data_IF_973766746923
#
_entry.id   IF_973766746923
#
_cell.length_a   1.000
_cell.length_b   1.000
_cell.length_c   1.000
_cell.angle_alpha   90.00
_cell.angle_beta   90.00
_cell.angle_gamma   90.00
#
_symmetry.space_group_name_H-M   'P 1'
#
loop_
_entity.id
_entity.type
_entity.pdbx_description
1 polymer ?
#
# COMPACT_ATOMS: atom_id res chain seq x y z
N UNK A 1 2.97 -3.29 40.16
CA UNK A 1 1.43 -3.14 41.04
C UNK A 1 1.08 -1.77 40.46
N UNK A 2 -0.15 -1.82 39.05
CA UNK A 2 -0.53 -1.10 38.47
C UNK A 2 -1.51 0.36 39.45
N UNK A 3 -0.79 1.36 39.38
CA UNK A 3 -1.52 2.32 40.49
C UNK A 3 -3.13 3.10 40.15
N UNK A 4 -3.53 2.74 38.85
CA UNK A 4 -5.02 3.16 38.23
C UNK A 4 -5.60 2.21 37.63
N UNK A 5 -5.40 1.01 38.01
CA UNK A 5 -6.29 0.24 37.37
C UNK A 5 -7.93 -0.14 38.25
N UNK A 6 -7.48 0.68 39.51
CA UNK A 6 -9.25 0.77 39.89
C UNK A 6 -9.99 1.84 39.41
N UNK A 7 -9.12 2.94 39.27
CA UNK A 7 -9.73 4.12 38.91
C UNK A 7 -10.06 4.07 37.46
N UNK A 8 -9.06 3.11 36.52
CA UNK A 8 -10.16 2.94 35.18
C UNK A 8 -10.83 1.78 35.03
N UNK A 9 -11.25 1.11 36.14
CA UNK A 9 -12.37 0.20 35.56
C UNK A 9 -13.58 0.97 36.30
N UNK A 10 -13.60 1.75 37.31
CA UNK A 10 -14.65 2.76 37.84
C UNK A 10 -14.73 3.96 36.43
N UNK A 11 -14.24 4.32 36.06
CA UNK A 11 -14.29 5.16 35.25
C UNK A 11 -14.91 4.64 33.63
N UNK A 12 -14.64 3.12 33.16
CA UNK A 12 -15.46 2.91 32.11
C UNK A 12 -16.39 2.11 32.57
N UNK A 13 -16.59 1.81 33.70
CA UNK A 13 -18.24 2.02 34.25
C UNK A 13 -19.22 3.07 33.75
N UNK A 14 -18.62 4.10 34.49
CA UNK A 14 -19.62 5.53 33.92
C UNK A 14 -19.80 5.74 32.68
N UNK A 15 -19.16 5.35 31.90
CA UNK A 15 -19.38 5.58 30.35
C UNK A 15 -20.66 5.44 29.97
N UNK A 16 -21.55 6.23 29.38
CA UNK A 16 -23.14 6.48 28.66
C UNK A 16 -22.78 5.25 27.60
N UNK A 17 -23.83 4.23 27.38
CA UNK A 17 -23.62 3.65 26.19
C UNK A 17 -24.76 4.32 25.57
N UNK A 18 -24.11 4.60 24.24
CA UNK A 18 -24.97 5.42 23.06
C UNK A 18 -24.96 4.75 21.79
N UNK A 19 -26.44 3.53 21.82
CA UNK A 19 -26.69 2.79 21.04
C UNK A 19 -27.53 3.71 19.42
N UNK A 20 -26.70 3.36 18.57
CA UNK A 20 -27.43 3.82 17.24
C UNK A 20 -28.56 3.85 17.66
N UNK A 21 -29.28 4.98 16.88
CA UNK A 21 -30.60 5.13 16.84
C UNK A 21 -31.38 3.80 15.82
N UNK A 22 -32.75 3.26 16.13
CA UNK A 22 -32.76 2.10 15.71
C UNK A 22 -33.57 2.41 14.06
N UNK A 23 -33.37 3.40 13.87
CA UNK A 23 -33.90 3.67 12.22
C UNK A 23 -32.97 3.41 11.90
N UNK A 24 -31.49 3.37 11.89
CA UNK A 24 -29.82 3.12 11.32
C UNK A 24 -29.91 1.55 10.96
N UNK A 25 -30.99 0.67 12.27
CA UNK A 25 -30.81 -0.56 12.00
C UNK A 25 -31.83 -0.95 10.59
N UNK A 26 -32.86 -0.31 10.70
CA UNK A 26 -34.03 -0.96 10.00
C UNK A 26 -33.48 -0.55 8.85
N UNK A 27 -32.88 1.13 8.58
CA UNK A 27 -32.68 1.05 6.92
C UNK A 27 -31.46 -0.04 6.68
N UNK A 28 -30.85 -0.60 7.75
CA UNK A 28 -29.44 -1.46 7.03
C UNK A 28 -30.33 -2.99 6.59
N UNK A 29 -31.31 -3.71 7.56
CA UNK A 29 -32.14 -4.14 7.32
C UNK A 29 -32.95 -4.61 6.08
N UNK A 30 -33.49 -3.24 6.02
CA UNK A 30 -34.03 -3.34 4.38
C UNK A 30 -32.89 -3.52 3.28
N UNK A 31 -31.69 -2.88 2.99
CA UNK A 31 -30.80 -3.32 2.83
C UNK A 31 -30.54 -4.55 2.14
N UNK A 32 -30.32 -5.17 3.23
CA UNK A 32 -30.34 -6.85 3.53
C UNK A 32 -30.80 -7.62 2.67
N UNK A 33 -32.16 -6.92 2.49
CA UNK A 33 -32.98 -8.16 2.32
C UNK A 33 -32.90 -8.88 1.03
N UNK A 34 -32.51 -9.75 0.69
CA UNK A 34 -32.50 -10.85 -0.46
C UNK A 34 -33.38 -11.32 -1.37
N UNK A 35 -34.91 -10.70 -0.88
CA UNK A 35 -36.10 -10.79 -1.99
C UNK A 35 -35.87 -10.89 -3.55
N UNK A 36 -35.54 -9.09 -2.81
CA UNK A 36 -35.47 -8.89 -4.60
C UNK A 36 -34.28 -9.36 -5.20
N UNK A 37 -32.97 -9.87 -5.16
CA UNK A 37 -32.10 -10.06 -5.24
C UNK A 37 -32.24 -11.47 -6.39
N UNK A 38 -33.43 -12.35 -5.34
CA UNK A 38 -33.73 -13.84 -6.10
C UNK A 38 -34.37 -13.76 -6.79
N UNK A 39 -35.79 -12.47 -7.06
CA UNK A 39 -36.59 -12.20 -7.68
C UNK A 39 -35.79 -11.88 -9.23
N UNK A 40 -34.62 -11.20 -9.07
CA UNK A 40 -33.78 -10.78 -10.57
C UNK A 40 -33.47 -11.74 -10.68
N UNK A 41 -32.83 -12.53 -9.94
CA UNK A 41 -32.22 -14.03 -10.96
C UNK A 41 -32.60 -14.76 -11.29
N UNK A 42 -34.07 -15.04 -10.74
CA UNK A 42 -35.43 -15.95 -11.54
C UNK A 42 -35.77 -15.28 -13.12
N UNK A 43 -35.27 -13.99 -13.25
CA UNK A 43 -35.73 -13.29 -14.23
C UNK A 43 -34.65 -13.38 -15.45
N UNK A 44 -33.32 -13.64 -15.18
CA UNK A 44 -32.82 -14.31 -15.73
C UNK A 44 -32.57 -15.12 -17.12
N UNK A 45 -32.27 -14.89 -18.45
CA UNK A 45 -32.82 -15.70 -19.49
C UNK A 45 -31.49 -16.27 -19.70
N UNK A 46 -31.64 -17.75 -19.56
CA UNK A 46 -30.98 -18.40 -19.62
C UNK A 46 -30.40 -18.96 -21.50
N UNK A 47 -29.31 -18.34 -22.05
CA UNK A 47 -28.76 -18.30 -23.06
C UNK A 47 -27.87 -19.38 -23.11
N UNK A 48 -28.24 -20.18 -24.18
CA UNK A 48 -27.78 -21.21 -24.71
C UNK A 48 -26.85 -20.64 -26.30
N UNK A 49 -25.48 -20.90 -26.46
CA UNK A 49 -25.42 -20.53 -27.61
C UNK A 49 -25.80 -21.74 -28.62
N UNK A 50 -26.70 -21.15 -29.87
CA UNK A 50 -27.13 -21.94 -30.66
C UNK A 50 -26.11 -22.70 -31.20
N UNK A 51 -26.38 -24.19 -31.80
CA UNK A 51 -26.07 -25.28 -32.18
C UNK A 51 -25.13 -25.50 -33.32
N UNK A 52 -25.36 -24.78 -34.27
CA UNK A 52 -24.89 -24.38 -35.38
C UNK A 52 -23.39 -23.79 -35.30
N UNK A 53 -23.29 -22.80 -34.03
CA UNK A 53 -22.23 -22.46 -33.58
C UNK A 53 -21.32 -23.70 -33.20
N UNK A 54 -21.59 -24.89 -32.80
CA UNK A 54 -20.91 -25.81 -32.16
C UNK A 54 -20.21 -26.09 -33.10
N UNK A 55 -21.22 -26.77 -34.06
CA UNK A 55 -21.13 -27.87 -35.56
C UNK A 55 -19.82 -26.90 -36.21
N UNK A 56 -19.99 -25.14 -36.67
CA UNK A 56 -18.72 -24.78 -37.06
C UNK A 56 -17.50 -24.95 -36.22
N UNK A 57 -17.43 -25.32 -34.74
CA UNK A 57 -15.94 -25.37 -34.20
C UNK A 57 -15.41 -26.78 -34.77
N UNK A 58 -16.55 -27.75 -34.82
CA UNK A 58 -16.10 -29.21 -34.94
C UNK A 58 -15.95 -29.31 -36.15
N UNK A 59 -16.32 -28.80 -37.44
CA UNK A 59 -16.21 -28.32 -38.79
C UNK A 59 -14.44 -28.12 -38.59
N UNK A 60 -14.19 -27.21 -37.79
CA UNK A 60 -13.13 -26.11 -38.40
C UNK A 60 -12.12 -27.27 -37.50
N UNK A 61 -11.97 -28.48 -36.89
CA UNK A 61 -11.27 -28.99 -36.06
C UNK A 61 -10.97 -30.54 -36.48
N UNK A 62 -11.69 -30.49 -37.67
CA UNK A 62 -12.05 -32.15 -38.62
C UNK A 62 -11.02 -31.97 -39.62
N UNK A 63 -9.70 -32.11 -39.48
CA UNK A 63 -8.36 -32.06 -40.02
C UNK A 63 -8.48 -32.79 -41.37
N UNK A 64 -8.79 -32.40 -42.14
CA UNK A 64 -9.17 -32.88 -43.59
C UNK A 64 -7.69 -33.94 -44.27
N UNK A 65 -7.32 -34.76 -44.14
CA UNK A 65 -6.25 -35.45 -44.75
C UNK A 65 -5.84 -35.64 -45.89
N UNK A 66 -5.10 -34.59 -46.45
CA UNK A 66 -5.15 -34.31 -47.55
C UNK A 66 -3.33 -34.64 -48.24
N UNK A 67 -3.03 -34.79 -48.69
CA UNK A 67 -1.66 -35.81 -49.51
C UNK A 67 -0.48 -34.65 -49.44
N UNK A 68 0.55 -35.73 -48.48
CA UNK A 68 1.54 -34.68 -48.36
C UNK A 68 2.57 -33.55 -49.42
N UNK A 69 2.82 -33.87 -50.08
CA UNK A 69 3.15 -33.28 -51.10
C UNK A 69 3.41 -31.99 -51.20
N UNK A 70 2.00 -30.98 -51.23
CA UNK A 70 2.10 -29.63 -50.87
C UNK A 70 2.46 -29.00 -49.09
N UNK A 71 3.16 -30.20 -48.54
CA UNK A 71 2.76 -29.58 -46.61
C UNK A 71 4.58 -29.12 -46.97
N UNK A 72 5.06 -29.13 -47.75
CA UNK A 72 6.68 -29.15 -47.69
C UNK A 72 6.96 -27.63 -48.81
N UNK A 73 6.00 -27.46 -49.62
CA UNK A 73 6.62 -26.34 -50.24
C UNK A 73 5.57 -25.29 -49.64
N UNK A 74 4.36 -25.89 -49.36
CA UNK A 74 3.26 -24.40 -48.28
C UNK A 74 4.40 -23.80 -47.08
N UNK A 75 5.38 -25.00 -46.20
CA UNK A 75 5.75 -25.22 -44.90
C UNK A 75 6.80 -23.58 -45.15
N UNK A 76 7.48 -23.89 -46.17
CA UNK A 76 8.75 -22.63 -46.89
C UNK A 76 7.88 -21.39 -46.78
N UNK A 77 7.04 -21.38 -47.53
CA UNK A 77 6.45 -20.09 -48.00
C UNK A 77 5.65 -19.18 -46.89
N UNK A 78 5.21 -20.38 -45.98
CA UNK A 78 4.27 -19.73 -44.88
C UNK A 78 5.26 -19.27 -43.73
N UNK A 79 6.27 -19.79 -43.84
CA UNK A 79 7.86 -19.61 -43.07
C UNK A 79 8.43 -18.37 -42.89
N UNK A 80 8.02 -17.96 -44.63
CA UNK A 80 9.08 -17.12 -44.80
C UNK A 80 8.09 -15.66 -44.51
N UNK A 81 6.55 -15.96 -44.88
CA UNK A 81 5.63 -15.17 -45.06
C UNK A 81 5.63 -14.62 -43.12
N UNK A 82 5.09 -15.99 -42.50
CA UNK A 82 4.88 -15.86 -41.21
C UNK A 82 6.04 -15.12 -40.46
N UNK A 83 7.33 -15.23 -40.62
CA UNK A 83 8.66 -14.63 -39.86
C UNK A 83 8.77 -13.12 -40.65
N UNK A 84 8.13 -12.73 -41.51
CA UNK A 84 7.87 -11.03 -42.47
C UNK A 84 6.97 -11.02 -41.66
N UNK A 85 5.80 -11.29 -41.32
CA UNK A 85 4.60 -10.72 -40.63
C UNK A 85 4.68 -10.39 -39.53
N UNK A 86 5.49 -11.31 -38.95
CA UNK A 86 5.98 -11.23 -37.21
C UNK A 86 6.86 -10.08 -36.78
N UNK A 87 7.47 -10.05 -37.92
CA UNK A 87 8.62 -8.90 -37.63
C UNK A 87 8.10 -7.45 -37.76
N UNK A 88 7.46 -7.24 -38.54
CA UNK A 88 6.39 -6.36 -39.13
C UNK A 88 5.11 -6.24 -38.16
N UNK A 89 4.51 -6.89 -37.59
CA UNK A 89 3.69 -6.56 -36.61
C UNK A 89 3.77 -5.44 -35.62
N UNK A 90 3.30 -4.47 -35.35
CA UNK A 90 3.77 -3.30 -34.85
C UNK A 90 2.54 -3.93 -32.99
N UNK A 91 3.29 -4.64 -32.18
CA UNK A 91 2.35 -4.94 -30.68
C UNK A 91 1.61 -4.65 -30.85
N UNK A 92 0.37 -4.61 -30.49
CA UNK A 92 -0.69 -4.64 -30.04
C UNK A 92 -0.73 -3.74 -28.52
N UNK A 93 -0.13 -2.99 -28.39
CA UNK A 93 -0.08 -2.78 -26.85
C UNK A 93 -1.52 -2.50 -26.11
N UNK A 94 -2.64 -3.52 -25.44
CA UNK A 94 -3.69 -3.15 -24.85
C UNK A 94 -3.20 -3.03 -23.68
N UNK A 95 -3.78 -1.51 -23.83
CA UNK A 95 -3.71 -0.70 -22.98
C UNK A 95 -4.92 -1.28 -21.65
N UNK A 96 -4.53 -2.23 -20.69
CA UNK A 96 -4.99 -1.96 -19.74
C UNK A 96 -5.57 -0.98 -18.83
N UNK A 97 -6.81 -0.52 -19.22
CA UNK A 97 -7.12 0.87 -17.87
C UNK A 97 -7.00 0.36 -16.60
N UNK A 98 -5.87 0.78 -15.95
CA UNK A 98 -6.23 0.06 -14.56
C UNK A 98 -6.56 2.06 -13.74
N UNK A 99 -7.19 1.62 -12.53
CA UNK A 99 -7.15 3.36 -12.25
C UNK A 99 -6.19 2.38 -10.60
N UNK A 100 -5.16 3.00 -10.33
CA UNK A 100 -4.57 2.96 -9.16
C UNK A 100 -4.47 4.27 -8.45
N UNK A 101 -5.36 4.46 -7.05
CA UNK A 101 -5.62 5.24 -6.06
C UNK A 101 -3.72 5.44 -5.97
N UNK A 102 -3.43 6.60 -6.54
CA UNK A 102 -2.30 7.30 -5.71
C UNK A 102 -2.12 7.56 -4.09
N UNK A 103 -1.51 7.03 -3.75
CA UNK A 103 -1.26 7.61 -2.23
C UNK A 103 -0.76 8.71 -2.42
N UNK A 104 -0.72 9.62 -1.83
CA UNK A 104 0.29 11.09 -1.94
C UNK A 104 1.36 10.47 -0.99
N UNK A 105 2.73 10.99 -2.33
CA UNK A 105 3.98 10.30 -1.50
C UNK A 105 4.28 11.03 -0.18
N UNK A 106 3.79 12.25 -0.16
CA UNK A 106 3.80 13.08 0.83
C UNK A 106 3.48 12.65 2.37
N UNK A 107 2.46 11.88 2.23
CA UNK A 107 1.87 10.90 3.33
C UNK A 107 2.35 9.48 3.49
N UNK A 108 3.85 9.07 2.98
CA UNK A 108 4.39 8.41 3.40
C UNK A 108 5.45 8.63 4.21
N UNK A 109 5.45 7.65 5.45
CA UNK A 109 7.01 7.96 6.61
C UNK A 109 8.02 7.72 5.47
N UNK A 110 8.50 8.83 4.98
CA UNK A 110 10.10 9.12 3.94
C UNK A 110 11.31 8.25 5.31
N UNK A 111 11.18 6.90 4.89
CA UNK A 111 11.98 5.86 5.31
C UNK A 111 13.40 6.44 5.74
N UNK A 112 13.71 7.66 4.99
CA UNK A 112 15.22 8.12 4.95
C UNK A 112 15.65 8.87 6.08
N UNK A 113 16.14 8.32 7.35
CA UNK A 113 16.89 8.86 8.68
C UNK A 113 17.83 9.40 8.48
N UNK A 114 18.07 10.55 7.67
CA UNK A 114 19.07 11.61 7.33
C UNK A 114 19.49 12.04 8.35
N UNK A 115 18.88 12.77 9.28
CA UNK A 115 18.72 13.56 10.68
C UNK A 115 19.60 12.05 11.62
N UNK A 116 18.78 11.06 11.80
CA UNK A 116 19.67 10.13 12.37
C UNK A 116 20.78 10.15 12.37
N UNK A 117 21.33 10.03 10.93
CA UNK A 117 22.75 9.20 10.47
C UNK A 117 23.36 10.26 10.31
N UNK A 118 22.95 11.33 10.17
CA UNK A 118 24.19 12.96 10.75
C UNK A 118 24.60 12.83 12.28
N UNK A 119 23.34 12.22 13.01
CA UNK A 119 23.43 12.64 14.49
C UNK A 119 24.81 11.83 14.55
N UNK A 120 24.39 10.31 14.26
CA UNK A 120 25.33 8.86 14.83
C UNK A 120 26.85 9.29 14.35
N UNK A 121 26.96 10.30 13.04
CA UNK A 121 28.31 10.78 12.80
C UNK A 121 28.65 11.31 14.34
N UNK A 122 28.26 12.29 13.86
CA UNK A 122 28.39 13.95 15.06
C UNK A 122 29.11 13.03 16.76
N UNK A 123 28.30 12.21 17.06
CA UNK A 123 28.65 11.42 18.49
C UNK A 123 29.39 10.92 18.22
N UNK A 124 30.07 10.47 16.53
CA UNK A 124 31.22 9.20 16.34
C UNK A 124 32.49 9.81 16.70
N UNK A 125 31.93 11.28 16.12
CA UNK A 125 33.35 12.13 16.92
C UNK A 125 33.68 13.06 17.88
N UNK A 126 31.95 13.33 18.53
CA UNK A 126 32.47 13.42 20.17
C UNK A 126 32.95 12.01 21.11
N UNK A 127 33.05 10.96 20.86
CA UNK A 127 34.00 9.82 21.47
C UNK A 127 35.04 9.63 21.21
N UNK A 128 35.46 10.18 19.81
CA UNK A 128 36.83 10.50 19.36
C UNK A 128 38.03 11.39 19.80
N UNK A 129 36.83 12.35 20.42
CA UNK A 129 37.69 13.68 20.95
C UNK A 129 36.80 14.54 21.88
N UNK A 130 36.86 13.90 23.63
CA UNK A 130 36.38 14.14 24.57
C UNK A 130 35.78 15.49 25.15
N UNK A 131 37.28 16.60 24.80
CA UNK A 131 36.99 18.12 25.07
C UNK A 131 35.54 18.62 24.58
N UNK A 132 35.69 18.51 23.41
CA UNK A 132 34.26 19.49 23.15
C UNK A 132 32.78 18.88 23.18
N UNK A 133 32.57 17.68 23.84
CA UNK A 133 31.11 17.57 23.95
C UNK A 133 31.24 17.37 25.69
N UNK A 134 32.21 17.74 26.59
CA UNK A 134 32.03 17.49 27.46
C UNK A 134 31.41 18.91 28.01
N UNK A 135 30.83 19.73 27.50
CA UNK A 135 29.74 20.92 27.89
C UNK A 135 28.24 20.32 28.49
N UNK A 136 27.95 20.89 29.57
CA UNK A 136 26.83 20.63 30.33
C UNK A 136 25.53 20.79 29.36
N UNK A 137 25.30 21.92 28.82
CA UNK A 137 25.05 22.23 27.35
C UNK A 137 24.54 21.38 26.38
N UNK A 138 25.48 20.76 25.78
CA UNK A 138 25.81 19.93 24.50
C UNK A 138 24.96 18.67 25.20
N UNK A 139 25.49 17.98 26.40
CA UNK A 139 25.17 16.54 26.83
C UNK A 139 23.48 16.77 27.33
N UNK A 140 23.29 18.03 27.37
CA UNK A 140 21.52 18.40 27.84
C UNK A 140 20.73 17.84 26.46
N UNK A 141 21.37 18.70 24.97
CA UNK A 141 20.96 18.35 23.62
C UNK A 141 20.89 17.31 23.17
N UNK A 142 21.80 16.37 23.40
CA UNK A 142 22.01 15.07 23.43
C UNK A 142 20.65 14.10 24.05
N UNK A 143 20.87 14.14 25.11
CA UNK A 143 19.75 13.55 25.84
C UNK A 143 17.96 14.04 24.76
N UNK A 144 18.00 15.33 24.76
CA UNK A 144 16.77 15.50 24.27
C UNK A 144 16.58 14.94 22.66
N UNK A 145 17.47 15.14 22.19
CA UNK A 145 17.64 14.56 20.81
C UNK A 145 17.65 13.12 20.95
N UNK A 146 18.27 12.25 21.67
CA UNK A 146 17.82 10.65 22.11
C UNK A 146 16.26 10.32 22.69
N UNK A 147 15.70 10.98 22.97
CA UNK A 147 14.18 11.28 23.68
C UNK A 147 13.29 11.49 22.29
N UNK A 148 13.58 12.36 21.34
CA UNK A 148 12.77 12.40 20.40
C UNK A 148 12.98 11.74 19.42
N UNK A 149 14.28 10.67 19.31
CA UNK A 149 14.26 9.85 18.43
C UNK A 149 13.83 8.57 18.94
N UNK A 150 13.82 8.28 20.34
CA UNK A 150 12.79 7.19 20.56
C UNK A 150 11.30 7.29 20.54
N UNK A 151 10.82 8.75 20.29
CA UNK A 151 9.76 8.80 20.30
C UNK A 151 9.31 8.53 18.96
N UNK A 152 9.81 8.83 17.62
CA UNK A 152 9.80 8.97 16.59
C UNK A 152 9.85 7.80 16.06
N UNK A 153 10.78 7.12 16.78
CA UNK A 153 10.64 5.82 16.28
C UNK A 153 9.12 4.46 16.61
N UNK A 154 8.66 5.05 17.91
CA UNK A 154 7.22 4.62 18.44
C UNK A 154 6.22 5.04 17.19
N UNK A 155 6.06 6.36 17.02
CA UNK A 155 5.30 6.60 16.21
C UNK A 155 5.33 6.33 14.66
N UNK A 156 6.39 5.76 14.35
CA UNK A 156 6.97 5.16 12.93
C UNK A 156 6.28 3.51 13.04
N UNK A 157 6.61 3.25 14.63
CA UNK A 157 5.98 1.37 14.41
C UNK A 157 4.56 1.53 14.67
N UNK A 158 4.07 2.32 15.11
CA UNK A 158 2.46 2.73 15.23
C UNK A 158 1.74 3.08 13.74
N UNK A 159 2.33 3.36 12.87
CA UNK A 159 2.50 3.48 11.28
C UNK A 159 2.14 2.47 10.65
N UNK A 160 1.31 1.34 10.58
CA UNK A 160 1.53 0.53 9.28
C UNK A 160 1.31 0.67 8.02
N UNK A 161 1.58 0.09 7.06
CA UNK A 161 1.71 0.41 5.29
C UNK A 161 -0.14 1.04 4.96
N UNK A 162 -0.69 -0.34 5.86
CA UNK A 162 -2.18 -0.03 5.48
C UNK A 162 -3.20 1.23 5.91
N UNK A 163 -2.42 1.13 7.22
CA UNK A 163 -3.01 2.39 8.29
C UNK A 163 -2.54 3.76 8.49
N UNK A 164 -1.81 4.64 7.51
CA UNK A 164 -1.38 5.82 7.87
C UNK A 164 -2.25 6.71 8.02
N UNK A 165 -3.01 6.93 9.71
CA UNK A 165 -3.86 8.12 10.17
C UNK A 165 -2.96 9.67 9.56
N UNK A 166 -3.28 10.64 9.09
CA UNK A 166 -3.00 11.96 8.82
C UNK A 166 -2.31 12.66 9.57
N UNK A 167 -3.39 12.64 11.30
CA UNK A 167 -2.80 13.06 12.22
C UNK A 167 -1.32 12.70 12.71
N UNK A 168 -0.80 11.58 12.38
CA UNK A 168 0.36 10.55 12.88
C UNK A 168 1.32 10.99 12.16
N UNK A 169 0.97 11.43 10.92
CA UNK A 169 2.28 11.91 10.03
C UNK A 169 2.82 13.33 10.14
N UNK A 170 1.71 14.39 10.60
CA UNK A 170 1.97 15.57 10.92
C UNK A 170 2.60 14.96 12.46
N UNK A 171 2.49 14.77 13.18
CA UNK A 171 3.03 14.92 14.68
C UNK A 171 4.51 13.85 14.04
N UNK A 172 4.56 13.34 13.69
CA UNK A 172 6.38 12.36 13.08
C UNK A 172 7.03 13.65 12.40
N UNK A 173 6.45 14.73 11.31
CA UNK A 173 6.85 15.61 10.81
C UNK A 173 7.20 16.50 11.40
N UNK A 174 6.40 16.81 12.97
CA UNK A 174 6.79 17.52 13.69
C UNK A 174 8.13 17.64 14.55
N UNK A 175 8.09 16.03 15.00
CA UNK A 175 9.26 15.69 15.91
C UNK A 175 10.61 15.94 15.12
N UNK A 176 10.76 15.30 13.73
CA UNK A 176 11.70 15.63 12.50
C UNK A 176 12.35 16.99 12.40
N UNK A 177 11.18 17.89 12.51
CA UNK A 177 11.80 19.09 12.55
C UNK A 177 12.71 19.87 13.80
N UNK A 178 12.11 19.14 14.80
CA UNK A 178 12.69 19.55 16.31
C UNK A 178 14.08 18.48 16.22
N UNK A 179 14.10 17.47 16.28
CA UNK A 179 15.40 16.90 15.93
C UNK A 179 16.33 17.97 15.55
N UNK A 180 15.67 18.02 13.76
CA UNK A 180 16.81 18.81 13.03
C UNK A 180 17.12 19.80 13.98
N UNK A 181 16.50 21.63 14.54
CA UNK A 181 16.92 21.98 15.38
C UNK A 181 17.70 21.48 16.07
N UNK A 182 17.74 20.78 17.22
CA UNK A 182 18.95 20.32 18.12
C UNK A 182 19.96 19.75 17.39
N UNK A 183 20.22 19.28 16.39
CA UNK A 183 21.01 18.86 15.85
C UNK A 183 21.86 20.08 15.39
N UNK A 184 21.12 20.69 14.42
CA UNK A 184 22.28 22.10 14.39
C UNK A 184 22.36 22.87 15.73
N UNK A 185 21.68 22.85 16.89
CA UNK A 185 22.32 23.56 17.75
C UNK A 185 23.79 23.01 18.32
N UNK A 186 23.46 21.44 18.33
CA UNK A 186 24.79 20.45 18.32
C UNK A 186 25.85 21.38 18.06
N UNK A 187 25.65 21.33 16.79
CA UNK A 187 26.41 21.46 15.23
C UNK A 187 27.30 22.98 15.96
N UNK A 188 26.63 24.24 16.77
CA UNK A 188 27.46 25.42 16.97
C UNK A 188 28.31 24.84 17.93
N UNK A 189 28.07 23.92 19.04
CA UNK A 189 29.27 23.57 20.07
C UNK A 189 30.60 23.00 19.42
N UNK A 190 30.75 22.76 18.33
CA UNK A 190 31.80 22.21 17.81
C UNK A 190 32.83 22.98 16.57
#
# INVERSE_FOLDING_TARGET
MEKNKSTLREALQKLPSYPPPEETWQGTCQKMNELPLREALSQLPTYQPAEVLWESIEAKSASKKRTAWYRVAAAVTVGLLGLGTFYLWPGENSAVAYSVEQVDTRLQPEPDRLIDAEYEKLRAYCEAQSLLCSGDDFQRLQREFEALQRASERLQQAMTPYNTEPALVRQLNQLEREKAQLLNEMATFI
#
